data_IF_628542159372
#
_entry.id   IF_628542159372
#
_cell.length_a   1.000
_cell.length_b   1.000
_cell.length_c   1.000
_cell.angle_alpha   90.00
_cell.angle_beta   90.00
_cell.angle_gamma   90.00
#
_symmetry.space_group_name_H-M   'P 1'
#
loop_
_entity.id
_entity.type
_entity.pdbx_description
1 polymer ?
#
# COMPACT_ATOMS: atom_id res chain seq x y z
N UNK A 1 3.41 4.47 40.87
CA UNK A 1 3.60 3.37 39.72
C UNK A 1 2.66 2.47 39.83
N UNK A 2 1.47 2.62 40.46
CA UNK A 2 0.52 1.85 40.51
C UNK A 2 -0.76 1.83 40.49
N UNK A 3 -1.22 3.29 38.94
CA UNK A 3 -2.22 3.65 39.00
C UNK A 3 -2.55 3.26 37.21
N UNK A 4 -1.37 3.29 36.83
CA UNK A 4 -1.27 2.64 35.35
C UNK A 4 -1.52 1.58 35.25
N UNK A 5 -1.68 0.46 35.64
CA UNK A 5 -1.66 -0.84 35.49
C UNK A 5 -3.56 -1.78 35.02
N UNK A 6 -4.08 -0.47 35.63
CA UNK A 6 -5.22 -0.75 35.46
C UNK A 6 -5.95 -0.65 34.25
N UNK A 7 -5.86 -0.26 32.94
CA UNK A 7 -6.09 0.03 31.89
C UNK A 7 -5.75 -1.46 31.19
N UNK A 8 -5.19 -2.26 31.36
CA UNK A 8 -4.81 -3.27 30.50
C UNK A 8 -5.30 -4.65 30.18
N UNK A 9 -6.84 -4.07 31.04
CA UNK A 9 -7.41 -5.34 31.17
C UNK A 9 -8.96 -5.39 30.52
N UNK A 10 -9.32 -4.44 29.80
CA UNK A 10 -10.76 -4.30 29.16
C UNK A 10 -10.63 -3.93 27.90
N UNK A 11 -10.15 -4.90 27.11
CA UNK A 11 -10.08 -4.81 25.66
C UNK A 11 -10.20 -6.10 24.73
N UNK A 12 -10.81 -6.72 25.46
CA UNK A 12 -11.16 -8.20 24.88
C UNK A 12 -12.25 -8.77 24.85
N UNK A 13 -12.93 -8.04 24.01
CA UNK A 13 -14.21 -8.78 23.59
C UNK A 13 -14.95 -8.06 22.56
N UNK A 14 -14.78 -8.06 21.44
CA UNK A 14 -15.81 -8.20 20.03
C UNK A 14 -15.49 -9.33 18.91
N UNK A 15 -15.25 -9.48 18.65
CA UNK A 15 -15.11 -10.74 17.89
C UNK A 15 -16.99 -10.85 16.92
N UNK A 16 -17.10 -10.96 15.83
CA UNK A 16 -18.07 -11.19 14.71
C UNK A 16 -19.39 -10.70 14.78
N UNK A 17 -19.87 -9.58 14.10
CA UNK A 17 -21.08 -9.82 13.69
C UNK A 17 -21.25 -8.63 13.17
N UNK A 18 -20.75 -8.60 11.36
CA UNK A 18 -20.92 -7.64 10.29
C UNK A 18 -20.59 -8.27 8.82
N UNK A 19 -21.44 -9.44 8.86
CA UNK A 19 -21.36 -9.83 7.55
C UNK A 19 -23.06 -9.74 7.23
N UNK A 20 -23.44 -8.53 6.47
CA UNK A 20 -24.94 -8.33 6.73
C UNK A 20 -24.98 -7.77 5.80
N UNK A 21 -24.98 -8.18 4.33
CA UNK A 21 -26.18 -7.84 3.06
C UNK A 21 -27.09 -8.06 3.00
N UNK A 22 -27.78 -7.53 3.54
CA UNK A 22 -29.46 -7.43 3.70
C UNK A 22 -29.49 -6.56 1.92
N UNK A 23 -30.07 -7.53 0.73
CA UNK A 23 -30.32 -7.48 -0.27
C UNK A 23 -31.46 -6.66 -0.45
N UNK A 24 -32.22 -5.40 -0.56
CA UNK A 24 -33.58 -5.12 -1.27
C UNK A 24 -34.47 -5.61 -1.99
N UNK A 25 -35.89 -6.10 -0.99
CA UNK A 25 -36.69 -6.62 -2.19
C UNK A 25 -37.77 -5.99 -3.04
N UNK A 26 -37.37 -6.53 -4.34
CA UNK A 26 -38.65 -6.85 -4.83
C UNK A 26 -39.08 -5.21 -5.64
N UNK A 27 -38.93 -5.29 -7.27
CA UNK A 27 -40.07 -4.79 -8.09
C UNK A 27 -40.45 -6.34 -9.05
N UNK A 28 -41.86 -6.28 -9.16
CA UNK A 28 -42.30 -7.61 -9.99
C UNK A 28 -42.15 -7.52 -11.73
N UNK A 29 -41.84 -8.82 -12.17
CA UNK A 29 -42.31 -8.61 -13.73
C UNK A 29 -42.51 -10.42 -13.74
N UNK A 30 -43.53 -10.50 -14.47
CA UNK A 30 -43.97 -11.88 -14.30
C UNK A 30 -43.78 -12.67 -15.58
N UNK A 31 -43.47 -14.02 -15.54
CA UNK A 31 -43.69 -14.91 -17.33
C UNK A 31 -42.49 -15.02 -17.79
N UNK A 32 -42.16 -16.51 -17.70
CA UNK A 32 -42.86 -18.27 -18.47
C UNK A 32 -42.06 -19.09 -17.65
N UNK A 33 -42.86 -20.24 -17.52
CA UNK A 33 -42.74 -22.04 -17.88
C UNK A 33 -41.38 -22.56 -18.12
N UNK A 34 -40.94 -23.64 -17.62
CA UNK A 34 -40.96 -24.76 -17.87
C UNK A 34 -40.09 -25.62 -17.26
N UNK A 35 -40.94 -27.23 -16.65
CA UNK A 35 -40.78 -28.50 -16.18
C UNK A 35 -39.33 -29.03 -16.43
N UNK A 36 -39.00 -29.74 -15.35
CA UNK A 36 -38.88 -31.05 -15.09
C UNK A 36 -37.05 -31.58 -14.81
N UNK A 37 -36.87 -31.90 -13.61
CA UNK A 37 -36.18 -33.14 -13.34
C UNK A 37 -34.77 -33.39 -12.64
N UNK A 38 -33.88 -34.34 -11.45
CA UNK A 38 -33.05 -34.44 -11.39
C UNK A 38 -32.18 -35.55 -11.39
N UNK A 39 -31.21 -35.65 -11.58
CA UNK A 39 -30.59 -36.92 -12.01
C UNK A 39 -28.87 -36.88 -11.64
N UNK A 40 -28.25 -37.77 -10.53
CA UNK A 40 -27.48 -38.13 -10.61
C UNK A 40 -26.33 -37.67 -10.63
N UNK A 41 -25.67 -37.76 -9.29
CA UNK A 41 -24.25 -37.91 -8.71
C UNK A 41 -23.04 -38.67 -9.62
N UNK A 42 -21.71 -38.10 -10.33
CA UNK A 42 -20.39 -39.29 -9.41
C UNK A 42 -19.62 -38.15 -9.63
N UNK A 43 -18.81 -38.08 -8.59
CA UNK A 43 -17.68 -37.40 -8.42
C UNK A 43 -16.59 -38.33 -8.04
N UNK A 44 -15.49 -37.56 -8.92
CA UNK A 44 -14.05 -38.79 -8.71
C UNK A 44 -13.33 -37.78 -8.43
N UNK A 45 -12.14 -38.61 -7.40
CA UNK A 45 -11.00 -37.65 -6.74
C UNK A 45 -9.91 -37.47 -7.67
N UNK A 46 -10.06 -35.74 -7.80
CA UNK A 46 -8.80 -34.72 -7.95
C UNK A 46 -7.58 -35.77 -7.19
N UNK A 47 -6.69 -36.23 -7.81
CA UNK A 47 -5.89 -36.08 -7.04
C UNK A 47 -4.82 -34.49 -6.95
N UNK A 48 -5.00 -33.67 -5.95
CA UNK A 48 -4.16 -32.67 -5.75
C UNK A 48 -2.99 -33.15 -5.68
N UNK A 49 -2.12 -33.01 -6.93
CA UNK A 49 0.00 -32.89 -6.14
C UNK A 49 0.34 -31.45 -6.41
N UNK A 50 0.58 -31.57 -4.71
CA UNK A 50 0.77 -29.70 -4.33
C UNK A 50 2.28 -29.83 -4.46
N UNK A 51 2.59 -28.69 -5.84
CA UNK A 51 3.98 -28.47 -6.21
C UNK A 51 4.30 -28.05 -4.72
N UNK A 52 5.64 -27.59 -4.50
CA UNK A 52 6.14 -27.06 -3.17
C UNK A 52 6.17 -25.78 -3.66
N UNK A 53 5.54 -24.89 -3.10
CA UNK A 53 6.24 -23.18 -2.82
C UNK A 53 7.52 -23.00 -3.14
N UNK A 54 7.94 -22.57 -3.79
CA UNK A 54 9.54 -21.64 -3.80
C UNK A 54 9.08 -20.45 -3.12
N UNK A 55 9.91 -20.98 -1.82
CA UNK A 55 10.04 -19.56 -0.27
C UNK A 55 11.13 -18.79 -1.25
N UNK A 56 10.50 -17.14 -1.83
CA UNK A 56 11.45 -16.74 -2.06
C UNK A 56 12.35 -15.92 -1.49
N UNK A 57 13.23 -16.17 -0.83
CA UNK A 57 14.13 -15.40 -0.39
C UNK A 57 14.43 -14.09 0.21
N UNK A 58 13.54 -13.05 0.83
CA UNK A 58 14.14 -11.57 0.64
C UNK A 58 15.51 -11.10 0.46
N UNK A 59 15.81 -10.38 -0.54
CA UNK A 59 17.36 -9.79 -0.98
C UNK A 59 17.63 -9.01 -0.03
N UNK A 60 18.90 -9.08 0.73
CA UNK A 60 19.42 -7.88 1.78
C UNK A 60 19.52 -6.91 1.30
N UNK A 61 18.56 -6.11 2.43
CA UNK A 61 19.06 -4.21 2.09
C UNK A 61 20.39 -3.75 1.74
N UNK A 62 20.17 -2.62 0.77
CA UNK A 62 21.29 -2.36 0.30
C UNK A 62 22.18 -1.40 1.22
N UNK A 63 23.16 -0.98 1.41
CA UNK A 63 24.21 -0.42 2.07
C UNK A 63 24.22 1.70 1.48
N UNK A 64 23.61 1.60 -0.01
CA UNK A 64 23.69 2.85 -0.61
C UNK A 64 22.75 3.80 0.60
N UNK A 65 23.22 4.84 0.17
CA UNK A 65 22.22 6.04 1.29
C UNK A 65 21.05 5.93 0.29
N UNK A 66 19.87 6.75 1.23
CA UNK A 66 18.37 6.79 0.53
C UNK A 66 18.93 8.46 0.55
N UNK A 67 18.76 8.78 -1.13
CA UNK A 67 18.55 10.03 -1.64
C UNK A 67 17.53 10.74 -1.58
N UNK A 68 17.19 12.08 -0.50
CA UNK A 68 16.28 12.48 -0.45
C UNK A 68 16.51 13.95 -0.82
N UNK A 69 15.37 14.45 -1.56
CA UNK A 69 15.56 15.61 -1.94
C UNK A 69 15.45 16.56 -1.32
N UNK A 70 15.96 18.26 -1.36
CA UNK A 70 15.76 19.20 -0.41
C UNK A 70 14.55 20.31 -1.76
N UNK A 71 13.69 20.81 -1.44
CA UNK A 71 13.23 21.76 -2.43
C UNK A 71 13.19 23.07 -1.81
N UNK A 72 12.90 24.22 -2.04
CA UNK A 72 12.79 25.39 -1.80
C UNK A 72 11.76 26.14 -0.51
N UNK A 73 10.98 25.60 -0.18
CA UNK A 73 9.71 25.81 0.70
C UNK A 73 9.64 25.26 2.46
N UNK A 74 9.31 25.58 3.26
CA UNK A 74 9.92 25.07 4.32
C UNK A 74 9.29 24.18 4.82
N UNK A 75 7.92 23.67 5.00
CA UNK A 75 7.45 22.70 5.36
C UNK A 75 8.14 21.50 4.58
N UNK A 76 8.70 21.21 3.38
CA UNK A 76 9.52 20.28 3.12
C UNK A 76 10.44 20.18 3.13
N UNK A 77 11.68 21.37 3.32
CA UNK A 77 12.49 20.83 4.18
C UNK A 77 12.92 21.06 5.63
N UNK A 78 11.68 20.88 6.32
CA UNK A 78 11.65 20.44 7.78
C UNK A 78 11.18 19.11 7.95
N UNK A 79 10.20 18.74 6.81
CA UNK A 79 9.59 17.54 6.72
C UNK A 79 10.62 16.15 6.36
N UNK A 80 11.64 16.68 5.15
CA UNK A 80 12.82 15.61 4.70
C UNK A 80 13.73 15.43 5.87
N UNK A 81 14.17 16.58 6.80
CA UNK A 81 15.27 16.04 7.79
C UNK A 81 14.01 15.47 9.18
N UNK A 82 12.98 15.79 9.27
CA UNK A 82 12.52 14.73 9.73
C UNK A 82 11.80 12.85 9.26
N UNK A 83 11.37 12.96 8.26
CA UNK A 83 11.81 11.62 7.53
C UNK A 83 12.91 11.02 7.52
N UNK A 84 14.10 11.69 7.06
CA UNK A 84 15.80 11.29 7.33
C UNK A 84 15.87 10.57 8.48
N UNK A 85 15.89 11.66 9.15
CA UNK A 85 16.17 11.09 11.08
C UNK A 85 15.27 9.77 11.41
N UNK A 86 13.82 9.56 11.00
CA UNK A 86 13.69 8.73 10.81
C UNK A 86 13.69 7.35 10.20
N UNK A 87 14.58 7.56 9.28
CA UNK A 87 15.07 6.09 8.05
C UNK A 87 16.80 5.78 8.90
N UNK A 88 17.39 7.10 9.43
CA UNK A 88 18.70 6.49 10.11
C UNK A 88 18.19 6.22 11.45
N UNK A 89 16.93 6.18 12.01
CA UNK A 89 16.85 5.60 13.71
C UNK A 89 16.32 4.36 13.63
N UNK A 90 16.24 3.36 12.20
CA UNK A 90 16.45 2.10 11.77
C UNK A 90 17.55 1.62 11.13
N UNK A 91 18.74 2.59 11.31
CA UNK A 91 19.85 1.89 10.61
C UNK A 91 20.55 1.94 9.33
N UNK A 92 19.67 3.10 8.48
CA UNK A 92 20.26 3.23 7.96
C UNK A 92 20.53 4.50 7.01
N UNK A 93 21.12 4.82 6.10
CA UNK A 93 22.41 6.28 5.83
C UNK A 93 21.24 7.28 4.72
N UNK A 94 21.46 8.12 5.06
CA UNK A 94 20.44 9.18 4.27
C UNK A 94 21.40 10.41 3.66
N UNK A 95 21.12 10.66 2.26
CA UNK A 95 21.84 11.29 1.79
C UNK A 95 20.88 12.51 1.24
N UNK A 96 21.26 14.49 1.17
CA UNK A 96 20.10 15.26 1.07
C UNK A 96 20.96 16.19 -0.08
N UNK A 97 20.16 15.88 -1.00
CA UNK A 97 20.33 16.72 -2.57
C UNK A 97 19.04 17.21 -3.16
N UNK A 98 20.02 18.85 -3.42
CA UNK A 98 18.81 19.94 -3.64
C UNK A 98 18.48 19.22 -4.93
N UNK A 99 17.05 20.09 -5.34
CA UNK A 99 16.58 19.26 -6.61
C UNK A 99 15.39 20.49 -7.20
N UNK A 100 15.40 20.05 -8.31
CA UNK A 100 14.10 20.88 -8.93
C UNK A 100 12.93 20.53 -8.97
N UNK A 101 11.84 21.13 -8.03
CA UNK A 101 10.60 20.62 -7.69
C UNK A 101 9.78 19.90 -9.40
N UNK A 102 10.19 20.73 -10.53
CA UNK A 102 9.61 19.77 -11.96
C UNK A 102 10.15 18.84 -12.10
N UNK A 103 11.56 18.12 -11.91
CA UNK A 103 12.22 17.41 -12.87
C UNK A 103 12.18 16.49 -11.69
N UNK A 104 12.11 16.53 -10.51
CA UNK A 104 12.37 15.33 -9.39
C UNK A 104 11.99 14.04 -9.46
N UNK A 105 10.68 13.89 -9.91
CA UNK A 105 9.63 12.27 -10.61
C UNK A 105 10.46 11.61 -11.61
N UNK A 106 11.16 12.68 -12.59
CA UNK A 106 11.99 12.56 -13.76
C UNK A 106 13.12 11.65 -13.11
N UNK A 107 13.80 12.10 -12.11
CA UNK A 107 14.58 11.98 -11.37
C UNK A 107 14.88 10.54 -10.52
N UNK A 108 13.87 10.59 -9.91
CA UNK A 108 13.43 9.26 -9.35
C UNK A 108 13.37 8.00 -10.00
N UNK A 109 12.56 8.35 -11.52
CA UNK A 109 12.86 7.43 -12.91
C UNK A 109 14.18 6.54 -12.80
N UNK A 110 15.23 7.85 -13.13
CA UNK A 110 16.06 7.48 -13.07
C UNK A 110 17.08 6.81 -11.82
N UNK A 111 16.64 7.22 -11.08
CA UNK A 111 17.48 6.58 -10.25
C UNK A 111 18.61 7.40 -9.45
N UNK A 112 18.16 8.59 -9.43
CA UNK A 112 19.05 9.85 -9.00
C UNK A 112 18.15 10.32 -7.16
N UNK A 113 16.82 9.54 -6.98
CA UNK A 113 15.79 10.57 -6.22
C UNK A 113 15.52 9.01 -5.72
N UNK A 114 15.16 8.92 -4.49
CA UNK A 114 14.47 7.64 -4.02
C UNK A 114 13.30 7.95 -3.38
N UNK A 115 13.14 9.03 -2.24
CA UNK A 115 11.94 9.07 -1.88
C UNK A 115 11.55 10.66 -1.79
N UNK A 116 10.19 11.08 -2.31
CA UNK A 116 9.43 11.76 -2.02
C UNK A 116 8.11 11.90 -1.02
N UNK A 117 8.46 12.90 0.01
CA UNK A 117 7.56 13.03 1.09
C UNK A 117 6.75 14.15 0.92
N UNK A 118 6.49 14.70 -0.11
CA UNK A 118 5.56 15.88 0.04
C UNK A 118 5.02 16.42 -1.51
N UNK A 119 4.26 15.09 -2.02
CA UNK A 119 3.63 15.43 -3.58
C UNK A 119 2.48 15.87 -3.06
N UNK A 120 2.61 17.10 -3.79
CA UNK A 120 0.99 18.66 -3.86
C UNK A 120 0.53 17.93 -5.14
N UNK A 121 -0.68 17.72 -5.01
CA UNK A 121 -1.55 17.41 -5.98
C UNK A 121 -2.07 18.49 -7.28
N UNK A 122 -2.26 18.94 -6.56
CA UNK A 122 -2.15 20.82 -7.55
C UNK A 122 -1.17 21.05 -8.68
N UNK A 123 -0.12 20.92 -7.31
CA UNK A 123 1.48 21.56 -8.05
C UNK A 123 2.34 20.49 -8.62
N UNK A 124 2.18 19.38 -8.50
CA UNK A 124 3.18 18.11 -8.97
C UNK A 124 2.53 16.73 -9.48
N UNK A 125 1.18 16.76 -9.40
CA UNK A 125 0.06 15.68 -9.76
C UNK A 125 0.38 15.07 -10.93
N UNK A 126 0.44 16.12 -12.21
CA UNK A 126 1.17 15.27 -13.53
C UNK A 126 2.19 14.90 -13.68
N UNK A 127 3.66 15.76 -13.20
CA UNK A 127 4.43 15.12 -13.30
C UNK A 127 4.70 13.42 -12.51
N UNK A 128 3.87 13.63 -11.35
CA UNK A 128 4.39 12.65 -10.69
C UNK A 128 3.20 11.29 -11.10
N UNK A 129 2.33 11.65 -11.67
CA UNK A 129 1.41 10.24 -12.20
C UNK A 129 2.11 9.85 -13.51
N UNK A 130 2.75 10.58 -14.31
CA UNK A 130 3.51 9.86 -15.52
C UNK A 130 4.43 9.51 -15.64
N UNK A 131 5.01 9.25 -13.93
CA UNK A 131 6.68 8.50 -13.59
C UNK A 131 5.92 7.27 -13.49
N UNK A 132 4.38 7.20 -12.56
CA UNK A 132 3.73 6.10 -12.01
C UNK A 132 3.26 5.83 -13.38
N UNK A 133 2.23 5.88 -14.67
CA UNK A 133 2.04 5.51 -15.28
C UNK A 133 2.96 4.58 -15.83
N UNK A 134 3.72 5.39 -15.94
CA UNK A 134 5.34 4.79 -16.38
C UNK A 134 6.21 3.32 -16.22
N UNK A 135 5.43 3.12 -14.22
CA UNK A 135 6.00 2.20 -13.63
C UNK A 135 7.07 2.40 -12.93
N UNK A 136 7.81 3.64 -13.01
CA UNK A 136 8.92 3.62 -12.45
C UNK A 136 9.06 4.64 -10.91
N UNK A 137 7.90 4.97 -10.68
CA UNK A 137 7.70 5.35 -9.35
C UNK A 137 6.80 4.94 -8.97
N UNK A 138 6.60 4.73 -7.57
CA UNK A 138 5.70 4.01 -6.46
C UNK A 138 4.91 4.97 -6.31
N UNK A 139 3.31 4.97 -6.17
CA UNK A 139 2.83 5.84 -4.97
C UNK A 139 2.62 4.96 -3.90
N UNK A 140 3.19 5.45 -2.86
CA UNK A 140 3.39 4.58 -1.19
C UNK A 140 2.31 5.30 -0.24
N UNK A 141 1.59 6.36 -0.71
CA UNK A 141 0.33 6.62 -0.08
C UNK A 141 -0.71 6.88 -1.05
N UNK A 142 -1.84 6.72 -1.33
CA UNK A 142 -2.88 7.19 -2.07
C UNK A 142 -3.18 8.58 -1.45
N UNK A 143 -3.61 9.65 -2.49
CA UNK A 143 -3.19 10.93 -2.26
C UNK A 143 -4.87 11.36 -2.56
#
# INVERSE_FOLDING_TARGET
MLKRLIVIFAALAMVASACGSDDDAASGGQSTATTAAPAATTAAPAATTAAPAAEEAAAADSSDPIKLPIHNWSSQIAGVYAVGAILESTGNSVEYISADSTLVYTSMCEGDMDLVHEVWEGAFGVAFMEQVDAGCVIDAATH
#
